data_IF_538497202470
#
_entry.id   IF_538497202470
#
_cell.length_a   1.000
_cell.length_b   1.000
_cell.length_c   1.000
_cell.angle_alpha   90.00
_cell.angle_beta   90.00
_cell.angle_gamma   90.00
#
_symmetry.space_group_name_H-M   'P 1'
#
loop_
_entity.id
_entity.type
_entity.pdbx_description
1 polymer ?
#
# COMPACT_ATOMS: atom_id res chain seq x y z
N UNK A 1 90.26 13.05 -17.70
CA UNK A 1 88.75 13.14 -17.90
C UNK A 1 88.92 13.23 -19.58
N UNK A 2 87.55 12.34 -20.09
CA UNK A 2 87.20 13.25 -21.70
C UNK A 2 86.04 11.64 -22.35
N UNK A 3 85.51 11.15 -21.94
CA UNK A 3 84.41 11.20 -22.50
C UNK A 3 84.04 11.50 -23.87
N UNK A 4 84.93 11.28 -24.71
CA UNK A 4 85.05 11.09 -26.04
C UNK A 4 84.87 10.33 -27.21
N UNK A 5 84.73 8.52 -26.05
CA UNK A 5 85.08 7.46 -27.06
C UNK A 5 84.15 6.94 -26.54
N UNK A 6 83.71 6.92 -25.57
CA UNK A 6 82.42 6.16 -24.86
C UNK A 6 80.74 6.82 -26.14
N UNK A 7 80.83 8.20 -26.42
CA UNK A 7 79.23 8.44 -27.27
C UNK A 7 79.41 7.86 -28.56
N UNK A 8 79.96 7.64 -29.35
CA UNK A 8 80.24 7.37 -30.36
C UNK A 8 79.74 5.52 -30.52
N UNK A 9 79.41 5.18 -29.69
CA UNK A 9 79.14 3.78 -30.08
C UNK A 9 77.57 3.49 -29.36
N UNK A 10 76.84 4.34 -28.80
CA UNK A 10 76.10 4.76 -27.90
C UNK A 10 74.73 5.66 -29.32
N UNK A 11 75.36 6.11 -30.08
CA UNK A 11 74.39 7.01 -31.09
C UNK A 11 73.93 6.17 -32.47
N UNK A 12 74.79 5.12 -32.46
CA UNK A 12 74.71 4.31 -33.79
C UNK A 12 73.53 3.16 -33.33
N UNK A 13 73.70 3.07 -32.36
CA UNK A 13 71.70 1.44 -31.74
C UNK A 13 70.16 3.06 -31.95
N UNK A 14 70.58 3.84 -31.54
CA UNK A 14 69.40 4.78 -31.02
C UNK A 14 68.44 5.10 -32.82
N UNK A 15 69.05 4.36 -33.84
CA UNK A 15 68.37 5.57 -34.89
C UNK A 15 68.03 3.95 -36.15
N UNK A 16 68.82 2.70 -35.65
CA UNK A 16 68.22 2.09 -36.49
C UNK A 16 66.97 0.90 -35.89
N UNK A 17 67.30 1.04 -34.61
CA UNK A 17 65.93 0.58 -33.74
C UNK A 17 64.55 1.29 -33.97
N UNK A 18 64.30 2.48 -34.35
CA UNK A 18 63.06 3.25 -33.96
C UNK A 18 62.05 3.37 -35.19
N UNK A 19 62.88 2.78 -36.55
CA UNK A 19 62.22 3.12 -37.86
C UNK A 19 61.47 1.59 -38.32
N UNK A 20 62.37 0.44 -37.44
CA UNK A 20 61.15 -0.17 -37.75
C UNK A 20 60.31 -0.95 -36.60
N UNK A 21 60.63 -0.13 -35.68
CA UNK A 21 59.61 -0.15 -34.04
C UNK A 21 57.77 0.49 -35.01
N UNK A 22 58.10 1.74 -35.55
CA UNK A 22 56.98 2.53 -36.12
C UNK A 22 55.90 1.95 -36.47
N UNK A 23 56.97 1.13 -37.82
CA UNK A 23 55.43 0.27 -38.92
C UNK A 23 54.94 -0.73 -38.26
N UNK A 24 55.77 -1.91 -37.62
CA UNK A 24 55.25 -2.79 -36.59
C UNK A 24 54.47 -1.95 -35.31
N UNK A 25 54.91 -1.41 -34.67
CA UNK A 25 53.95 -0.68 -33.64
C UNK A 25 52.97 0.50 -34.28
N UNK A 26 52.76 0.97 -35.34
CA UNK A 26 51.38 1.66 -35.64
C UNK A 26 50.44 0.02 -36.05
N UNK A 27 50.29 -1.05 -36.69
CA UNK A 27 49.83 -2.11 -37.04
C UNK A 27 49.27 -2.68 -35.96
N UNK A 28 50.38 -3.06 -35.06
CA UNK A 28 50.03 -3.70 -33.58
C UNK A 28 49.20 -2.57 -32.76
N UNK A 29 48.99 -1.10 -33.03
CA UNK A 29 48.53 -0.54 -32.22
C UNK A 29 47.53 0.18 -33.05
N UNK A 30 46.97 0.04 -34.12
CA UNK A 30 46.06 0.09 -34.83
C UNK A 30 44.96 -1.09 -34.68
N UNK A 31 45.46 -2.40 -34.80
CA UNK A 31 44.84 -3.50 -34.53
C UNK A 31 44.43 -3.40 -32.69
N UNK A 32 45.51 -3.10 -32.33
CA UNK A 32 45.43 -2.81 -30.63
C UNK A 32 44.37 -1.87 -30.06
N UNK A 33 43.59 -0.38 -31.00
CA UNK A 33 43.10 0.46 -30.96
C UNK A 33 41.49 -0.13 -31.30
N UNK A 34 41.52 -1.32 -31.86
CA UNK A 34 40.49 -2.20 -32.53
C UNK A 34 39.94 -2.25 -31.15
N UNK A 35 40.87 -3.46 -30.82
CA UNK A 35 40.74 -4.72 -29.79
C UNK A 35 39.59 -3.31 -28.57
N UNK A 36 40.72 -2.53 -28.21
CA UNK A 36 40.55 -1.56 -27.14
C UNK A 36 38.93 -0.51 -27.49
N UNK A 37 38.87 -0.23 -28.65
CA UNK A 37 37.68 0.33 -28.75
C UNK A 37 36.05 -0.62 -28.72
N UNK A 38 36.66 -2.01 -29.32
CA UNK A 38 35.91 -2.93 -29.29
C UNK A 38 35.66 -3.51 -27.29
N UNK A 39 36.69 -3.57 -26.87
CA UNK A 39 36.86 -3.70 -25.59
C UNK A 39 35.42 -2.76 -24.64
N UNK A 40 36.39 -1.57 -25.22
CA UNK A 40 35.23 -0.45 -24.73
C UNK A 40 33.96 -0.52 -24.76
N UNK A 41 33.53 -0.35 -25.77
CA UNK A 41 32.22 -0.75 -26.97
C UNK A 41 31.45 -1.88 -25.48
N UNK A 42 32.02 -3.16 -25.71
CA UNK A 42 31.41 -4.03 -24.95
C UNK A 42 31.35 -3.64 -23.26
N UNK A 43 32.22 -2.67 -22.80
CA UNK A 43 32.45 -2.37 -21.74
C UNK A 43 31.05 -1.44 -21.11
N UNK A 44 31.03 -0.77 -22.17
CA UNK A 44 29.93 0.41 -22.26
C UNK A 44 28.69 -0.22 -22.64
N UNK A 45 28.54 -1.20 -23.44
CA UNK A 45 27.18 -1.91 -23.43
C UNK A 45 26.87 -2.93 -21.97
N UNK A 46 28.17 -3.56 -21.08
CA UNK A 46 27.45 -4.17 -20.07
C UNK A 46 27.31 -2.67 -19.15
N UNK A 47 27.96 -1.82 -19.00
CA UNK A 47 27.34 -0.86 -17.75
C UNK A 47 26.18 -0.45 -18.07
N UNK A 48 25.94 0.03 -19.50
CA UNK A 48 24.40 0.60 -19.95
C UNK A 48 23.71 -0.43 -19.68
N UNK A 49 23.31 -1.80 -19.76
CA UNK A 49 22.71 -2.87 -19.64
C UNK A 49 22.42 -3.03 -17.69
N UNK A 50 23.53 -2.71 -17.00
CA UNK A 50 23.39 -2.88 -16.15
C UNK A 50 23.32 -1.74 -15.24
N UNK A 51 23.40 -0.41 -15.90
CA UNK A 51 22.75 0.59 -14.83
C UNK A 51 20.95 0.57 -15.20
N UNK A 52 20.57 0.14 -16.82
CA UNK A 52 19.29 0.03 -17.16
C UNK A 52 18.74 -0.87 -16.02
N UNK A 53 19.34 -2.45 -15.93
CA UNK A 53 18.31 -3.04 -15.08
C UNK A 53 18.62 -2.56 -13.42
N UNK A 54 19.39 -1.81 -13.03
CA UNK A 54 19.32 -1.03 -11.75
C UNK A 54 18.39 -0.24 -11.92
N UNK A 55 18.23 0.94 -12.65
CA UNK A 55 17.21 1.77 -12.54
C UNK A 55 15.61 1.59 -12.53
N UNK A 56 15.80 0.16 -13.57
CA UNK A 56 14.28 -0.52 -13.52
C UNK A 56 13.72 -1.35 -12.51
N UNK A 57 15.02 -2.02 -11.14
CA UNK A 57 14.46 -2.38 -9.62
C UNK A 57 14.41 -1.37 -8.83
N UNK A 58 14.72 -0.34 -9.15
CA UNK A 58 15.04 0.44 -7.62
C UNK A 58 13.53 1.46 -8.31
N UNK A 59 12.83 0.99 -9.77
CA UNK A 59 11.71 1.90 -9.88
C UNK A 59 10.56 0.81 -9.16
N UNK A 60 11.03 -0.28 -9.59
CA UNK A 60 10.03 -1.02 -9.15
C UNK A 60 9.79 -1.43 -7.74
N UNK A 61 11.13 -1.09 -6.78
CA UNK A 61 10.62 -1.11 -5.36
C UNK A 61 10.38 0.01 -5.00
N UNK A 62 10.53 0.92 -5.55
CA UNK A 62 9.90 2.57 -5.06
C UNK A 62 8.06 2.48 -5.48
N UNK A 63 7.95 2.09 -6.46
CA UNK A 63 6.49 1.87 -6.56
C UNK A 63 5.53 0.78 -5.35
N UNK A 64 6.24 -0.46 -5.33
CA UNK A 64 5.78 -1.29 -4.40
C UNK A 64 5.92 -1.00 -3.25
N UNK A 65 6.99 -0.04 -2.40
CA UNK A 65 6.91 0.73 -0.98
C UNK A 65 5.74 1.94 -1.28
N UNK A 66 5.65 2.47 -2.33
CA UNK A 66 4.38 4.06 -2.23
C UNK A 66 3.28 2.75 -2.34
N UNK A 67 2.87 1.51 -3.22
CA UNK A 67 1.84 1.09 -2.75
C UNK A 67 1.37 0.55 -1.80
N UNK A 68 2.24 -0.02 -0.74
CA UNK A 68 2.18 -0.55 0.69
C UNK A 68 2.27 0.62 1.60
N UNK A 69 2.57 1.65 1.62
CA UNK A 69 2.31 2.78 2.18
C UNK A 69 0.87 3.52 2.10
N UNK A 70 0.65 3.67 0.65
CA UNK A 70 -1.12 4.15 0.16
C UNK A 70 -1.55 2.80 0.75
N UNK A 71 -1.76 1.72 0.82
CA UNK A 71 -2.43 0.52 1.09
C UNK A 71 -2.46 0.83 2.99
N UNK A 72 -1.32 0.90 3.79
CA UNK A 72 -1.52 1.32 5.10
C UNK A 72 -2.77 2.80 5.58
N UNK A 73 -2.21 3.97 5.07
CA UNK A 73 -2.81 5.28 4.92
C UNK A 73 -4.40 5.16 4.59
N UNK A 74 -4.73 4.28 3.51
CA UNK A 74 -6.33 3.92 3.51
C UNK A 74 -6.97 3.10 4.15
N UNK A 75 -6.14 1.86 5.03
CA UNK A 75 -6.86 1.42 6.54
C UNK A 75 -6.58 2.01 7.87
N UNK A 76 -5.70 2.77 7.51
CA UNK A 76 -5.46 3.76 9.07
C UNK A 76 -7.16 5.16 8.88
N UNK A 77 -6.90 5.78 7.73
CA UNK A 77 -8.11 6.51 7.22
C UNK A 77 -9.50 5.35 6.88
N UNK A 78 -9.52 4.31 6.73
CA UNK A 78 -10.90 3.32 6.98
C UNK A 78 -11.43 2.71 8.70
N UNK A 79 -10.38 3.22 9.57
CA UNK A 79 -10.44 2.72 10.77
C UNK A 79 -11.29 3.74 11.78
N UNK A 80 -10.54 5.08 11.49
CA UNK A 80 -11.07 6.35 11.85
C UNK A 80 -12.38 6.94 11.48
N UNK A 81 -12.91 6.20 10.39
CA UNK A 81 -14.48 5.93 10.07
C UNK A 81 -15.21 6.18 11.57
N UNK A 82 -15.07 4.89 12.21
CA UNK A 82 -15.23 4.33 13.36
C UNK A 82 -15.33 5.32 14.94
N UNK A 83 -14.60 6.52 14.47
CA UNK A 83 -14.54 7.73 15.60
C UNK A 83 -15.09 9.09 15.15
N UNK A 84 -14.71 9.03 13.70
CA UNK A 84 -15.05 10.76 13.19
C UNK A 84 -15.86 10.71 11.23
N UNK A 85 -16.32 11.48 11.52
CA UNK A 85 -16.85 11.69 10.08
C UNK A 85 -15.72 12.33 9.34
N UNK A 86 -14.50 11.77 8.68
CA UNK A 86 -13.12 11.35 8.08
C UNK A 86 -13.75 11.24 6.60
N UNK A 87 -15.14 11.25 6.00
CA UNK A 87 -15.70 10.32 4.58
C UNK A 87 -14.65 11.06 3.84
N UNK A 88 -14.79 12.64 3.17
CA UNK A 88 -13.90 13.02 2.86
C UNK A 88 -12.26 12.94 2.58
N UNK A 89 -11.66 12.18 3.56
CA UNK A 89 -10.65 12.57 3.26
C UNK A 89 -10.69 10.65 3.71
N UNK A 90 -11.22 9.94 3.88
CA UNK A 90 -11.04 8.18 3.54
C UNK A 90 -10.97 7.99 2.73
N UNK A 91 -12.31 8.86 1.18
CA UNK A 91 -12.27 8.79 -0.11
C UNK A 91 -10.99 9.22 -0.84
N UNK A 92 -10.17 10.61 -0.14
CA UNK A 92 -9.10 10.93 -0.91
C UNK A 92 -7.87 9.82 -0.61
N UNK A 93 -7.84 9.38 0.19
CA UNK A 93 -6.71 8.14 0.51
C UNK A 93 -7.00 6.79 0.29
N UNK A 94 -8.42 6.26 -0.49
CA UNK A 94 -8.75 5.39 -1.07
C UNK A 94 -8.47 5.77 -2.30
N UNK A 95 -8.90 6.49 -3.34
CA UNK A 95 -8.11 7.17 -4.44
C UNK A 95 -6.81 7.20 -4.38
N UNK A 96 -5.74 7.71 -3.84
CA UNK A 96 -4.56 7.64 -3.86
C UNK A 96 -3.89 6.50 -3.79
N UNK A 97 -4.40 5.12 -2.75
CA UNK A 97 -4.65 3.64 -3.31
C UNK A 97 -4.58 3.25 -4.53
N UNK A 98 -5.79 3.43 -4.56
CA UNK A 98 -6.25 2.77 -6.05
C UNK A 98 -5.13 2.92 -7.10
N UNK A 99 -4.57 4.66 -7.27
CA UNK A 99 -3.76 5.07 -8.12
C UNK A 99 -2.37 4.23 -7.67
N UNK A 100 -1.99 3.80 -6.76
CA UNK A 100 -0.84 3.57 -6.16
C UNK A 100 -0.47 1.78 -7.13
N UNK A 101 -1.86 0.99 -6.46
CA UNK A 101 -2.11 0.20 -7.34
C UNK A 101 -2.25 -0.08 -8.60
N UNK A 102 -2.95 0.76 -9.38
CA UNK A 102 -2.80 0.58 -10.76
C UNK A 102 -1.16 0.60 -11.13
N UNK A 103 -0.25 1.82 -10.44
CA UNK A 103 0.99 2.34 -11.17
C UNK A 103 1.82 0.75 -10.58
N UNK A 104 1.93 0.26 -9.42
CA UNK A 104 2.19 -0.84 -9.27
C UNK A 104 2.05 -1.95 -9.79
N UNK A 105 1.02 -2.58 -10.45
CA UNK A 105 0.07 -3.02 -11.37
C UNK A 105 1.12 -3.35 -12.86
N UNK A 106 1.23 -2.33 -13.31
CA UNK A 106 1.98 -1.35 -14.47
C UNK A 106 3.22 -1.67 -14.49
N UNK A 107 4.29 -1.86 -13.23
CA UNK A 107 5.71 -1.39 -12.67
C UNK A 107 5.86 -3.03 -12.75
N UNK A 108 5.09 -3.92 -12.18
CA UNK A 108 5.45 -5.22 -11.30
C UNK A 108 6.03 -6.15 -12.48
N UNK A 109 6.82 -7.13 -11.85
CA UNK A 109 6.99 -8.60 -12.60
C UNK A 109 5.61 -9.09 -12.47
N UNK A 110 5.63 -10.28 -13.05
CA UNK A 110 4.40 -11.48 -12.83
C UNK A 110 3.99 -12.21 -12.00
N UNK A 111 5.18 -12.31 -11.51
CA UNK A 111 4.88 -12.78 -9.68
C UNK A 111 4.49 -12.49 -8.58
N UNK A 112 4.12 -10.83 -9.09
CA UNK A 112 3.87 -10.12 -8.03
C UNK A 112 2.69 -9.81 -7.89
N UNK A 113 1.69 -10.33 -9.62
CA UNK A 113 0.43 -9.61 -9.53
C UNK A 113 -0.29 -9.83 -9.01
N UNK A 114 -0.27 -11.65 -8.36
CA UNK A 114 -1.43 -11.93 -7.32
C UNK A 114 -1.24 -11.28 -5.90
N UNK A 115 0.46 -11.36 -5.23
CA UNK A 115 -0.36 -10.86 -4.06
C UNK A 115 -0.44 -9.50 -3.98
N UNK A 116 -0.16 -8.44 -5.03
CA UNK A 116 -0.39 -7.53 -5.18
C UNK A 116 -2.18 -7.11 -5.46
N UNK A 117 -2.62 -7.65 -6.06
CA UNK A 117 -4.18 -7.59 -5.95
C UNK A 117 -4.82 -8.33 -4.92
N UNK A 118 -4.15 -9.61 -3.96
CA UNK A 118 -4.94 -9.42 -2.69
C UNK A 118 -4.72 -8.63 -1.81
N UNK A 119 -3.58 -7.33 -1.63
CA UNK A 119 -3.07 -6.58 -0.66
C UNK A 119 -4.41 -5.37 -0.92
N UNK A 120 -4.92 -5.08 -2.60
CA UNK A 120 -6.01 -4.66 -2.88
C UNK A 120 -7.26 -5.11 -2.82
N UNK A 121 -7.65 -6.37 -2.58
CA UNK A 121 -8.92 -6.98 -2.08
C UNK A 121 -8.90 -6.72 -0.67
N UNK A 122 -8.15 -6.82 0.10
CA UNK A 122 -7.78 -6.42 2.01
C UNK A 122 -8.14 -5.29 2.17
N UNK A 123 -7.58 -4.30 1.27
CA UNK A 123 -8.41 -2.71 1.66
C UNK A 123 -9.18 -2.47 1.30
N UNK A 124 -9.40 -2.88 0.06
CA UNK A 124 -10.65 -2.71 -0.38
C UNK A 124 -12.16 -3.22 0.53
N UNK A 125 -11.83 -4.44 0.93
CA UNK A 125 -12.71 -5.01 1.89
C UNK A 125 -13.20 -4.08 3.24
N UNK A 126 -11.82 -3.45 3.60
CA UNK A 126 -11.96 -3.25 4.75
C UNK A 126 -12.90 -1.48 4.65
N UNK A 127 -12.09 -0.79 3.79
CA UNK A 127 -12.98 0.27 3.11
C UNK A 127 -14.34 0.15 2.96
N UNK A 128 -14.79 -0.77 2.02
CA UNK A 128 -16.30 -0.90 2.10
C UNK A 128 -17.00 -1.09 3.58
N UNK A 129 -16.65 -2.12 4.12
CA UNK A 129 -17.35 -2.41 5.35
C UNK A 129 -17.21 -1.09 6.65
N UNK A 130 -16.24 -0.72 6.36
CA UNK A 130 -15.66 0.63 6.90
C UNK A 130 -16.74 1.47 7.03
N UNK A 131 -17.50 1.77 5.55
CA UNK A 131 -18.44 2.75 4.87
C UNK A 131 -19.79 2.35 5.29
N UNK A 132 -20.02 0.97 5.40
CA UNK A 132 -21.38 0.87 5.86
C UNK A 132 -21.53 0.86 7.16
N UNK A 133 -20.60 0.73 7.72
CA UNK A 133 -20.68 0.07 9.49
C UNK A 133 -20.42 0.98 10.45
N UNK A 134 -19.42 2.01 10.13
CA UNK A 134 -19.03 3.04 10.97
C UNK A 134 -20.03 4.41 11.35
N UNK A 135 -20.96 4.66 10.40
CA UNK A 135 -22.17 5.78 11.02
C UNK A 135 -22.99 5.08 12.11
N UNK A 136 -23.48 3.74 11.77
CA UNK A 136 -24.06 3.26 12.52
C UNK A 136 -23.38 3.01 13.89
N UNK A 137 -22.53 2.81 14.14
CA UNK A 137 -21.15 2.30 15.68
C UNK A 137 -20.90 3.67 16.12
N UNK A 138 -20.66 4.50 15.42
CA UNK A 138 -19.91 6.42 15.56
C UNK A 138 -21.83 6.83 16.81
N UNK A 139 -22.96 6.91 15.94
CA UNK A 139 -23.87 6.90 16.58
C UNK A 139 -24.17 6.06 17.96
N UNK A 140 -24.65 5.03 17.97
CA UNK A 140 -24.26 4.10 19.31
C UNK A 140 -23.51 4.63 20.46
N UNK A 141 -22.30 4.96 19.29
CA UNK A 141 -21.42 5.26 20.98
C UNK A 141 -21.08 6.72 21.35
N UNK A 142 -22.11 7.68 20.92
CA UNK A 142 -22.87 8.92 21.21
C UNK A 142 -23.54 8.91 22.32
N UNK A 143 -24.49 7.71 21.70
CA UNK A 143 -26.05 7.66 22.08
C UNK A 143 -25.69 7.30 23.86
N UNK A 144 -24.46 6.13 23.77
CA UNK A 144 -23.52 5.76 25.32
C UNK A 144 -23.13 6.63 25.54
N UNK A 145 -22.22 7.18 25.59
CA UNK A 145 -21.82 8.68 25.78
C UNK A 145 -22.67 9.49 26.53
N UNK A 146 -23.73 10.37 25.96
CA UNK A 146 -24.79 11.30 26.18
C UNK A 146 -25.58 10.02 27.90
N UNK A 147 -26.07 9.07 27.55
CA UNK A 147 -26.52 7.97 28.26
C UNK A 147 -25.67 8.06 29.52
N UNK A 148 -24.43 8.07 29.46
CA UNK A 148 -23.18 7.60 30.84
C UNK A 148 -23.29 9.53 31.10
N UNK A 149 -23.29 9.96 30.62
CA UNK A 149 -23.16 11.12 31.34
C UNK A 149 -24.94 12.04 31.97
N UNK A 150 -25.74 11.27 31.96
CA UNK A 150 -27.12 11.19 32.51
C UNK A 150 -27.92 11.91 32.10
N UNK A 151 -28.05 12.22 30.33
CA UNK A 151 -29.11 12.36 29.83
C UNK A 151 -30.32 11.78 30.03
N UNK A 152 -31.55 12.16 30.36
CA UNK A 152 -32.24 11.02 30.62
C UNK A 152 -32.80 10.70 29.54
N UNK A 153 -32.97 11.66 28.27
CA UNK A 153 -33.17 11.68 27.02
C UNK A 153 -32.70 10.10 26.43
N UNK A 154 -31.04 10.34 26.39
CA UNK A 154 -30.23 9.54 26.19
C UNK A 154 -30.48 8.01 26.76
N UNK A 155 -30.69 7.44 28.02
CA UNK A 155 -30.91 6.92 28.87
C UNK A 155 -31.94 6.34 28.24
N UNK A 156 -33.01 6.53 28.33
CA UNK A 156 -34.67 5.98 27.45
C UNK A 156 -34.14 5.54 25.81
N UNK A 157 -33.65 6.38 25.24
CA UNK A 157 -33.62 5.88 23.67
C UNK A 157 -32.57 4.84 23.65
N UNK A 158 -31.51 4.76 24.50
CA UNK A 158 -30.29 3.57 24.90
C UNK A 158 -31.43 2.35 25.02
N UNK A 159 -31.97 2.65 26.25
CA UNK A 159 -32.43 1.36 26.62
C UNK A 159 -34.07 0.85 25.61
N UNK A 160 -34.32 1.98 24.90
CA UNK A 160 -35.91 1.38 24.12
C UNK A 160 -34.43 0.82 22.62
N UNK A 161 -33.09 0.86 22.13
CA UNK A 161 -32.50 0.51 20.87
C UNK A 161 -32.23 -0.98 21.77
N UNK A 162 -31.47 -0.88 23.37
CA UNK A 162 -31.18 -2.08 23.17
C UNK A 162 -32.20 -3.23 23.18
N UNK A 163 -33.52 -2.47 23.88
CA UNK A 163 -34.86 -3.73 24.01
C UNK A 163 -34.58 -4.09 22.49
N UNK A 164 -35.06 -2.99 21.43
CA UNK A 164 -35.38 -3.62 19.97
C UNK A 164 -34.09 -4.80 19.20
N UNK A 165 -33.34 -4.44 20.19
CA UNK A 165 -31.77 -5.21 20.16
C UNK A 165 -32.05 -6.90 20.43
N UNK A 166 -32.95 -7.11 20.84
CA UNK A 166 -33.03 -8.41 22.01
C UNK A 166 -34.23 -8.98 21.36
N UNK A 167 -35.33 -8.17 20.12
CA UNK A 167 -35.53 -8.72 18.78
C UNK A 167 -35.39 -10.03 18.44
N UNK A 168 -35.39 -10.96 18.33
CA UNK A 168 -34.52 -12.22 17.42
C UNK A 168 -34.33 -12.12 16.16
N UNK A 169 -32.79 -12.17 15.66
CA UNK A 169 -32.56 -11.36 14.43
C UNK A 169 -33.49 -11.94 13.40
N UNK A 170 -33.59 -13.14 12.99
CA UNK A 170 -34.06 -14.22 12.32
C UNK A 170 -35.74 -13.29 12.23
N UNK A 171 -36.38 -12.59 13.05
CA UNK A 171 -37.72 -11.85 12.58
C UNK A 171 -37.65 -11.01 11.27
N UNK A 172 -38.29 -10.97 10.33
CA UNK A 172 -38.78 -10.11 9.10
C UNK A 172 -38.54 -9.26 9.18
N UNK A 173 -37.96 -8.36 8.07
CA UNK A 173 -37.65 -6.87 9.14
C UNK A 173 -39.41 -5.81 8.89
N UNK A 174 -40.03 -6.74 7.88
CA UNK A 174 -41.47 -6.02 7.99
C UNK A 174 -41.96 -6.39 9.19
N UNK A 175 -41.84 -7.58 9.82
CA UNK A 175 -42.85 -7.94 10.92
C UNK A 175 -41.72 -6.98 12.07
N UNK A 176 -40.72 -7.11 12.00
CA UNK A 176 -39.94 -6.15 13.36
C UNK A 176 -40.50 -4.72 12.99
N UNK A 177 -40.38 -4.05 12.15
CA UNK A 177 -40.94 -2.69 11.88
C UNK A 177 -41.99 -2.66 12.39
N UNK A 178 -43.11 -3.56 12.62
CA UNK A 178 -44.43 -3.50 12.94
C UNK A 178 -44.50 -3.39 14.54
N UNK A 179 -43.35 -3.69 14.79
CA UNK A 179 -43.07 -4.47 16.46
C UNK A 179 -43.51 -2.98 17.61
N UNK A 180 -43.85 -3.11 18.69
CA UNK A 180 -43.79 -1.74 19.86
C UNK A 180 -42.54 -1.67 20.47
N UNK A 181 -41.44 -2.50 20.29
CA UNK A 181 -40.09 -2.39 20.49
C UNK A 181 -39.36 -1.20 19.58
N UNK A 182 -39.62 -1.64 18.03
CA UNK A 182 -39.34 -0.85 17.08
C UNK A 182 -40.04 0.19 17.01
N UNK A 183 -41.32 0.91 17.02
CA UNK A 183 -41.80 1.49 17.37
C UNK A 183 -41.23 2.92 18.74
N UNK A 184 -41.30 2.27 20.13
CA UNK A 184 -40.24 2.81 21.04
C UNK A 184 -39.23 3.49 21.38
N UNK A 185 -38.73 2.11 19.99
CA UNK A 185 -36.96 3.10 19.45
C UNK A 185 -36.91 4.04 18.67
N UNK A 186 -37.77 3.92 18.06
CA UNK A 186 -37.67 5.01 17.17
C UNK A 186 -38.54 6.85 17.54
N UNK A 187 -39.79 6.40 18.59
CA UNK A 187 -39.97 7.60 19.16
C UNK A 187 -38.60 7.99 20.00
N UNK A 188 -38.21 7.53 20.62
CA UNK A 188 -37.05 7.65 22.07
C UNK A 188 -35.47 8.14 21.30
N UNK A 189 -35.44 8.05 20.15
CA UNK A 189 -34.87 8.20 18.96
C UNK A 189 -34.86 9.74 18.57
N UNK A 190 -36.42 9.87 17.95
CA UNK A 190 -36.34 11.12 17.54
C UNK A 190 -36.65 12.00 19.14
N UNK A 191 -37.07 11.84 19.93
CA UNK A 191 -37.24 12.71 21.28
C UNK A 191 -35.23 13.43 21.66
N UNK A 192 -34.53 12.42 20.75
CA UNK A 192 -33.10 12.75 21.52
C UNK A 192 -32.49 13.77 20.55
N UNK A 193 -32.05 15.16 21.45
CA UNK A 193 -31.54 16.43 20.49
C UNK A 193 -30.27 15.96 19.81
N UNK A 194 -30.30 16.90 18.36
CA UNK A 194 -28.94 16.85 17.68
C UNK A 194 -29.19 14.98 17.27
N UNK A 195 -29.74 14.20 17.41
CA UNK A 195 -29.85 12.86 16.28
C UNK A 195 -31.09 13.36 15.31
N UNK A 196 -31.00 13.09 13.97
CA UNK A 196 -31.19 13.38 13.26
C UNK A 196 -32.04 12.01 12.35
N UNK A 197 -32.51 11.89 11.37
CA UNK A 197 -33.36 11.02 11.09
C UNK A 197 -32.53 9.96 10.62
N UNK A 198 -31.18 9.96 9.63
CA UNK A 198 -30.14 9.37 9.67
C UNK A 198 -29.79 8.42 10.71
N UNK A 199 -29.15 9.42 11.84
CA UNK A 199 -28.86 8.44 12.86
C UNK A 199 -29.92 7.77 13.42
N UNK A 200 -31.27 7.82 13.62
CA UNK A 200 -32.11 7.06 13.74
C UNK A 200 -31.98 5.63 13.07
N UNK A 201 -32.54 6.04 11.52
CA UNK A 201 -32.49 5.04 10.87
C UNK A 201 -31.22 4.11 10.71
N UNK A 202 -30.10 4.38 10.95
CA UNK A 202 -29.17 3.35 11.36
C UNK A 202 -29.01 2.69 12.53
N UNK A 203 -29.44 3.21 13.22
CA UNK A 203 -29.65 2.30 14.81
C UNK A 203 -31.22 1.15 14.96
N UNK A 204 -31.64 1.46 14.21
CA UNK A 204 -33.37 0.94 14.38
C UNK A 204 -33.36 -0.14 13.05
N UNK A 205 -32.43 0.05 12.02
CA UNK A 205 -32.42 -0.78 11.02
C UNK A 205 -30.84 -2.38 11.33
N UNK A 206 -30.26 -1.79 12.50
CA UNK A 206 -29.42 -2.99 12.99
C UNK A 206 -30.14 -3.76 13.61
N UNK A 207 -29.05 -5.13 14.15
CA UNK A 207 -29.52 -5.72 14.75
C UNK A 207 -28.28 -6.09 15.73
N UNK A 208 -28.34 -6.90 17.13
CA UNK A 208 -27.13 -6.85 18.08
C UNK A 208 -26.33 -7.91 17.64
N UNK A 209 -26.59 -9.17 16.68
CA UNK A 209 -26.13 -10.19 15.51
C UNK A 209 -24.75 -8.89 14.25
N UNK A 210 -25.77 -8.56 13.75
CA UNK A 210 -25.35 -8.11 12.39
C UNK A 210 -23.94 -6.52 13.08
N UNK A 211 -24.44 -6.12 14.40
CA UNK A 211 -23.01 -5.31 15.15
C UNK A 211 -21.96 -5.87 15.64
N UNK A 212 -22.36 -7.08 16.36
CA UNK A 212 -21.33 -8.12 16.89
C UNK A 212 -20.59 -8.73 15.15
N UNK A 213 -20.90 -8.93 14.41
CA UNK A 213 -20.50 -9.67 13.42
C UNK A 213 -19.57 -8.47 12.75
N UNK A 214 -20.04 -7.39 12.11
CA UNK A 214 -19.06 -6.06 11.60
C UNK A 214 -18.21 -5.46 12.39
N UNK A 215 -18.24 -6.25 13.97
CA UNK A 215 -16.99 -5.78 14.99
C UNK A 215 -16.36 -6.87 14.82
N UNK A 216 -16.46 -8.35 14.37
CA UNK A 216 -15.43 -9.46 14.04
C UNK A 216 -15.23 -9.33 13.01
N UNK A 217 -15.44 -8.73 11.55
CA UNK A 217 -15.67 -8.77 10.12
C UNK A 217 -14.61 -7.54 10.21
N UNK A 218 -14.54 -6.23 11.23
CA UNK A 218 -13.19 -5.68 11.16
C UNK A 218 -11.98 -6.06 11.84
N UNK A 219 -11.98 -6.46 12.45
CA UNK A 219 -10.72 -7.69 13.43
C UNK A 219 -10.15 -8.17 12.15
N UNK A 220 -10.48 -9.62 11.60
CA UNK A 220 -10.50 -10.25 10.69
C UNK A 220 -10.15 -9.78 9.49
N UNK A 221 -10.64 -8.24 8.78
CA UNK A 221 -10.17 -7.51 8.03
C UNK A 221 -8.81 -6.95 8.48
N UNK A 222 -8.51 -6.83 9.19
CA UNK A 222 -6.94 -5.76 9.80
C UNK A 222 -6.12 -7.25 10.03
N UNK A 223 -6.12 -8.23 10.31
CA UNK A 223 -5.37 -9.60 10.50
C UNK A 223 -5.35 -10.02 8.57
N UNK A 224 -6.13 -10.48 7.77
CA UNK A 224 -6.20 -10.31 6.70
C UNK A 224 -5.12 -9.02 5.84
N UNK A 225 -5.32 -7.96 5.94
CA UNK A 225 -4.43 -6.87 5.45
C UNK A 225 -2.82 -7.15 5.73
N UNK A 226 -2.60 -7.65 7.08
CA UNK A 226 -1.00 -7.93 7.42
C UNK A 226 -0.82 -9.41 6.73
N UNK A 227 -1.98 -10.16 6.59
CA UNK A 227 -1.20 -11.10 6.24
C UNK A 227 -0.77 -10.99 4.65
N UNK A 228 -1.87 -10.29 4.07
CA UNK A 228 -1.94 -9.94 2.18
C UNK A 228 -0.54 -9.02 1.79
N UNK A 229 -0.22 -8.19 3.09
CA UNK A 229 1.13 -7.13 3.08
C UNK A 229 2.28 -8.23 3.30
N UNK A 230 2.76 -9.29 4.33
CA UNK A 230 3.49 -9.75 4.39
C UNK A 230 3.69 -11.15 3.34
N UNK A 231 2.62 -11.62 2.76
CA UNK A 231 3.15 -12.31 1.74
C UNK A 231 3.56 -11.74 0.96
N UNK A 232 2.87 -10.25 0.11
CA UNK A 232 3.47 -9.52 -0.60
C UNK A 232 4.71 -9.07 -0.45
N UNK A 233 5.39 -8.92 0.52
CA UNK A 233 6.79 -8.59 0.86
C UNK A 233 7.97 -9.92 0.89
N UNK A 234 6.72 -11.12 1.31
CA UNK A 234 7.94 -12.00 1.04
C UNK A 234 8.00 -12.21 -0.84
N UNK A 235 6.79 -12.34 -1.32
CA UNK A 235 7.38 -12.75 -2.90
C UNK A 235 7.84 -11.40 -3.82
N UNK A 236 7.80 -9.98 -2.91
CA UNK A 236 9.01 -8.95 -3.29
C UNK A 236 10.31 -9.16 -3.29
N UNK A 237 10.68 -9.70 -1.80
CA UNK A 237 12.13 -9.90 -1.83
C UNK A 237 12.85 -11.56 -2.20
N UNK A 238 11.49 -12.20 -2.80
CA UNK A 238 12.22 -13.53 -3.46
C UNK A 238 12.18 -12.74 -5.06
N UNK A 239 11.72 -12.02 -5.30
CA UNK A 239 11.87 -11.65 -6.70
C UNK A 239 12.98 -10.68 -6.86
N UNK A 240 12.92 -10.07 -5.97
CA UNK A 240 14.24 -9.18 -6.11
C UNK A 240 15.69 -9.55 -4.88
N UNK A 241 15.67 -11.11 -4.62
CA UNK A 241 16.66 -11.40 -4.22
C UNK A 241 17.73 -11.18 -3.10
N UNK A 242 16.54 -10.49 -2.15
CA UNK A 242 17.22 -9.86 -1.11
C UNK A 242 16.80 -10.77 0.32
N UNK A 243 16.03 -12.03 -0.15
CA UNK A 243 15.95 -13.39 1.10
C UNK A 243 17.28 -13.38 1.29
N UNK A 244 18.22 -13.30 0.82
CA UNK A 244 19.57 -13.84 0.91
C UNK A 244 20.62 -13.04 1.85
N UNK A 245 20.09 -11.86 2.65
CA UNK A 245 21.03 -11.00 3.09
C UNK A 245 20.54 -10.84 5.10
#
# INVERSE_FOLDING_TARGET
>A
MDASITSALIGAVAVGGTALGTVLGGWVQARGGQAQAKAAQQAAQIAAKATHHQALYDRRWSLLAAYLRAASECMEAADQLYTTDSLPETRRRWHAFTLAHAEAELGAPAALLVPIDEVRKAVGRMYWTAQQSAPAERALKELRRRAKQGEAAAVRAREAVERLWEVDAHVPLAQRTSSPEYVNAEHALNDLPGFDDEHTALLLDRTRQQREAAGRDREMRKENHQLARRELVAAARNVFGTDRF
#
